data_IF_810544476113
#
_entry.id   IF_810544476113
#
_cell.length_a   1.000
_cell.length_b   1.000
_cell.length_c   1.000
_cell.angle_alpha   90.00
_cell.angle_beta   90.00
_cell.angle_gamma   90.00
#
_symmetry.space_group_name_H-M   'P 1'
#
loop_
_entity.id
_entity.type
_entity.pdbx_description
1 polymer ?
#
# COMPACT_ATOMS: atom_id res chain seq x y z
N UNK A 1 -9.92 79.68 28.33
CA UNK A 1 -9.00 78.60 29.03
C UNK A 1 -10.42 77.15 28.42
N UNK A 2 -9.35 76.57 27.93
CA UNK A 2 -9.99 74.87 27.29
C UNK A 2 -9.42 74.21 27.76
N UNK A 3 -9.76 72.94 27.78
CA UNK A 3 -9.63 71.65 28.41
C UNK A 3 -8.70 71.25 29.43
N UNK A 4 -8.46 70.10 30.12
CA UNK A 4 -8.74 69.22 29.71
C UNK A 4 -9.13 67.83 30.76
N UNK A 5 -9.78 66.62 30.22
CA UNK A 5 -10.36 65.87 31.02
C UNK A 5 -9.89 64.36 30.65
N UNK A 6 -9.33 63.97 31.75
CA UNK A 6 -8.62 62.75 31.45
C UNK A 6 -9.53 61.18 31.24
N UNK A 7 -10.01 60.48 30.67
CA UNK A 7 -10.33 59.50 30.73
C UNK A 7 -9.81 57.93 30.71
N UNK A 8 -9.56 57.34 31.99
CA UNK A 8 -8.60 55.82 31.87
C UNK A 8 -9.41 54.57 31.07
N UNK A 9 -8.45 53.52 30.42
CA UNK A 9 -8.81 53.14 29.72
C UNK A 9 -8.26 51.77 30.83
N UNK A 10 -9.58 50.75 30.65
CA UNK A 10 -9.52 49.35 31.88
C UNK A 10 -8.69 48.91 30.41
N UNK A 11 -8.16 47.53 30.74
CA UNK A 11 -7.52 46.30 29.92
C UNK A 11 -8.16 45.17 30.52
N UNK A 12 -9.53 44.43 29.49
CA UNK A 12 -9.62 43.05 29.98
C UNK A 12 -8.72 42.02 28.97
N UNK A 13 -8.28 41.46 29.71
CA UNK A 13 -7.52 40.49 28.74
C UNK A 13 -8.67 39.01 28.95
N UNK A 14 -8.61 38.78 27.74
CA UNK A 14 -9.76 37.58 27.09
C UNK A 14 -8.41 36.71 26.38
N UNK A 15 -8.49 35.61 27.77
CA UNK A 15 -7.61 34.05 27.34
C UNK A 15 -8.29 33.55 26.47
N UNK A 16 -7.78 33.47 25.07
CA UNK A 16 -8.17 32.74 23.87
C UNK A 16 -8.27 30.61 24.23
N UNK A 17 -8.98 30.26 24.40
CA UNK A 17 -8.79 28.70 24.59
C UNK A 17 -8.46 28.10 22.98
N UNK A 18 -7.34 27.87 22.67
CA UNK A 18 -7.54 26.93 21.38
C UNK A 18 -8.05 25.55 21.59
N UNK A 19 -9.00 25.65 21.22
CA UNK A 19 -9.88 23.89 21.46
C UNK A 19 -9.10 23.84 20.42
N UNK A 20 -8.27 22.67 20.09
CA UNK A 20 -7.76 21.82 18.75
C UNK A 20 -8.86 20.80 18.36
N UNK A 21 -9.38 20.82 17.29
CA UNK A 21 -9.95 19.80 16.70
C UNK A 21 -9.52 18.88 16.22
N UNK A 22 -9.08 17.91 16.93
CA UNK A 22 -8.67 16.54 16.10
C UNK A 22 -9.78 15.73 15.02
N UNK A 23 -9.12 16.40 13.79
CA UNK A 23 -9.61 15.34 12.71
C UNK A 23 -9.69 13.98 13.21
N UNK A 24 -10.44 13.07 13.11
CA UNK A 24 -10.38 11.54 13.28
C UNK A 24 -9.91 11.15 11.73
N UNK A 25 -8.82 9.80 11.70
CA UNK A 25 -8.45 9.81 10.26
C UNK A 25 -9.74 8.82 10.18
N UNK A 26 -9.35 8.83 8.80
CA UNK A 26 -10.77 7.31 8.52
C UNK A 26 -10.10 6.20 8.60
N UNK A 27 -10.99 5.20 9.35
CA UNK A 27 -10.49 3.96 9.41
C UNK A 27 -9.94 3.28 7.91
N UNK A 28 -9.11 2.59 8.01
CA UNK A 28 -8.40 1.68 6.53
C UNK A 28 -10.22 0.78 6.14
N UNK A 29 -10.01 0.39 5.29
CA UNK A 29 -10.99 -0.57 4.84
C UNK A 29 -10.92 -1.75 4.85
N UNK A 30 -11.34 -2.89 5.18
CA UNK A 30 -11.59 -3.90 5.17
C UNK A 30 -11.13 -4.58 3.80
N UNK A 31 -9.63 -5.27 4.09
CA UNK A 31 -9.51 -6.45 2.74
C UNK A 31 -10.52 -6.49 1.76
N UNK A 32 -11.85 -7.15 2.20
CA UNK A 32 -12.58 -7.11 1.05
C UNK A 32 -12.88 -6.30 0.05
N UNK A 33 -12.87 -4.82 0.59
CA UNK A 33 -13.29 -3.56 -0.25
C UNK A 33 -12.35 -2.99 -1.12
N UNK A 34 -11.47 -3.55 -1.18
CA UNK A 34 -9.95 -2.86 -1.62
C UNK A 34 -10.54 -4.00 -3.18
N UNK A 35 -10.19 -3.28 -3.94
CA UNK A 35 -9.90 -3.57 -5.93
C UNK A 35 -8.46 -3.71 -6.14
N UNK A 36 -8.49 -4.29 -7.32
CA UNK A 36 -6.74 -4.71 -7.63
C UNK A 36 -6.48 -3.15 -7.96
N UNK A 37 -7.33 -1.91 -8.41
CA UNK A 37 -6.81 -0.70 -8.52
C UNK A 37 -6.18 -0.04 -6.95
N UNK A 38 -6.13 -0.40 -6.40
CA UNK A 38 -6.03 0.16 -4.91
C UNK A 38 -4.36 -0.15 -4.63
N UNK A 39 -4.08 -1.61 -5.33
CA UNK A 39 -2.44 -2.62 -5.46
C UNK A 39 -1.68 -1.55 -6.17
N UNK A 40 -2.39 -0.32 -6.82
CA UNK A 40 -1.13 0.28 -8.48
C UNK A 40 -0.11 0.58 -7.19
N UNK A 41 1.29 0.62 -7.95
CA UNK A 41 2.92 1.34 -7.60
C UNK A 41 3.76 -0.07 -7.33
N UNK A 42 4.60 0.82 -6.58
CA UNK A 42 5.53 -0.06 -5.91
C UNK A 42 5.68 -0.84 -4.83
N UNK A 43 6.85 -1.48 -4.58
CA UNK A 43 6.42 -2.85 -3.79
C UNK A 43 7.70 -3.23 -3.27
N UNK A 44 7.95 -3.83 -1.89
CA UNK A 44 8.92 -4.69 -1.93
C UNK A 44 8.17 -5.57 -1.39
N UNK A 45 9.17 -6.78 -1.99
CA UNK A 45 8.76 -8.04 -1.60
C UNK A 45 10.05 -9.03 -0.85
N UNK A 46 9.82 -9.07 0.32
CA UNK A 46 10.76 -10.03 1.37
C UNK A 46 10.22 -11.47 0.77
N UNK A 47 11.17 -11.95 0.25
CA UNK A 47 10.76 -14.22 -0.02
C UNK A 47 11.75 -14.86 0.98
N UNK A 48 11.13 -15.28 2.01
CA UNK A 48 11.98 -15.94 3.14
C UNK A 48 13.10 -17.07 1.99
N UNK A 49 14.43 -16.88 2.91
CA UNK A 49 15.55 -17.52 2.18
C UNK A 49 16.12 -16.40 1.11
N UNK A 50 15.51 -15.60 0.47
CA UNK A 50 16.14 -14.51 -0.09
C UNK A 50 16.69 -13.85 0.21
N UNK A 51 18.01 -13.44 -0.20
CA UNK A 51 19.28 -12.88 0.62
C UNK A 51 18.85 -10.97 -0.29
N UNK A 52 17.95 -11.20 -0.64
CA UNK A 52 17.88 -9.69 -1.43
C UNK A 52 16.38 -9.26 -1.29
N UNK A 53 15.68 -8.30 -0.91
CA UNK A 53 14.49 -7.96 -1.22
C UNK A 53 14.03 -7.49 -2.59
N UNK A 54 13.10 -7.82 -3.33
CA UNK A 54 12.73 -7.66 -4.42
C UNK A 54 12.00 -6.70 -4.55
N UNK A 55 12.10 -6.26 -5.50
CA UNK A 55 11.13 -4.89 -6.29
C UNK A 55 9.98 -5.28 -7.56
N UNK A 56 8.55 -4.44 -6.70
CA UNK A 56 7.36 -5.37 -7.88
C UNK A 56 6.60 -4.03 -8.08
N UNK A 57 6.57 -3.69 -9.54
CA UNK A 57 5.67 -2.97 -10.10
C UNK A 57 4.48 -3.16 -10.32
N UNK A 58 3.59 -2.54 -9.91
CA UNK A 58 1.93 -3.37 -10.34
C UNK A 58 1.26 -1.62 -11.38
N UNK A 59 0.12 -2.03 -12.07
CA UNK A 59 -0.02 -1.05 -12.61
C UNK A 59 -1.79 -2.26 -13.73
N UNK A 60 -2.75 -1.58 -14.15
CA UNK A 60 -3.59 -1.43 -14.57
C UNK A 60 -2.99 -2.86 -15.96
N UNK A 61 -3.92 -4.41 -16.10
CA UNK A 61 -3.75 -5.13 -17.28
C UNK A 61 -3.68 -4.79 -18.67
N UNK A 62 -3.41 -4.18 -19.47
CA UNK A 62 -3.58 -3.75 -20.92
C UNK A 62 -5.09 -4.39 -21.51
N UNK A 63 -5.18 -5.64 -21.69
CA UNK A 63 -6.38 -6.90 -21.94
C UNK A 63 -7.35 -7.13 -20.74
N UNK A 64 -6.78 -6.75 -19.59
CA UNK A 64 -8.30 -7.57 -18.34
C UNK A 64 -8.38 -6.74 -17.42
N UNK A 65 -9.77 -5.80 -17.61
CA UNK A 65 -9.91 -4.92 -16.68
C UNK A 65 -10.70 -5.09 -15.19
N UNK A 66 -9.94 -4.66 -14.23
CA UNK A 66 -9.97 -5.39 -12.81
C UNK A 66 -8.75 -6.55 -12.72
N UNK A 67 -7.76 -6.53 -13.50
CA UNK A 67 -6.72 -7.56 -13.25
C UNK A 67 -5.33 -6.52 -13.36
N UNK A 68 -4.18 -6.54 -12.67
CA UNK A 68 -2.62 -6.02 -13.06
C UNK A 68 -1.85 -6.50 -14.10
N UNK A 69 -0.77 -5.82 -14.48
CA UNK A 69 0.34 -6.21 -14.70
C UNK A 69 1.26 -5.63 -14.00
N UNK A 70 2.65 -5.90 -14.41
CA UNK A 70 3.79 -5.83 -13.78
C UNK A 70 5.22 -6.41 -14.01
N UNK A 71 5.97 -6.36 -13.57
CA UNK A 71 7.43 -6.41 -13.42
C UNK A 71 8.03 -6.68 -11.76
N UNK A 72 8.50 -7.76 -11.08
CA UNK A 72 9.39 -8.17 -10.19
C UNK A 72 10.71 -8.58 -11.10
N UNK A 73 11.60 -7.27 -9.89
CA UNK A 73 13.32 -7.46 -10.31
C UNK A 73 13.37 -8.02 -8.86
N UNK A 74 14.35 -8.80 -9.11
CA UNK A 74 14.72 -9.51 -8.46
C UNK A 74 16.60 -9.24 -7.81
N UNK A 75 16.93 -8.16 -8.61
CA UNK A 75 17.96 -7.85 -8.85
C UNK A 75 18.91 -8.52 -9.81
N UNK A 76 18.58 -9.88 -10.02
CA UNK A 76 19.13 -10.79 -10.99
C UNK A 76 18.62 -10.74 -12.05
N UNK A 77 17.07 -10.60 -12.21
CA UNK A 77 16.57 -10.92 -13.49
C UNK A 77 15.25 -9.74 -13.10
N UNK A 78 14.44 -9.84 -14.05
CA UNK A 78 13.20 -9.09 -14.39
C UNK A 78 12.04 -10.30 -15.01
N UNK A 79 11.16 -10.49 -14.45
CA UNK A 79 9.72 -11.16 -14.57
C UNK A 79 9.21 -10.77 -14.20
N UNK A 80 8.00 -10.49 -15.58
CA UNK A 80 6.71 -10.55 -15.44
C UNK A 80 5.44 -11.02 -14.73
N UNK A 81 5.00 -10.36 -14.83
CA UNK A 81 3.82 -10.69 -13.67
C UNK A 81 2.51 -10.06 -13.97
N UNK A 82 1.34 -11.12 -13.84
CA UNK A 82 0.17 -10.91 -13.80
C UNK A 82 -0.45 -11.24 -12.81
N UNK A 83 -1.69 -10.32 -11.84
CA UNK A 83 -2.42 -10.64 -10.82
C UNK A 83 -3.67 -9.99 -10.71
N UNK A 84 -4.23 -10.53 -9.36
CA UNK A 84 -5.51 -10.05 -9.23
C UNK A 84 -5.62 -10.41 -7.94
N UNK A 85 -7.07 -9.30 -7.44
CA UNK A 85 -7.52 -9.15 -6.24
C UNK A 85 -8.46 -9.29 -5.97
N UNK A 86 -9.40 -10.32 -5.49
CA UNK A 86 -10.61 -10.32 -5.41
C UNK A 86 -11.21 -11.07 -3.75
N UNK A 87 -12.19 -10.48 -3.05
CA UNK A 87 -12.29 -10.30 -1.68
C UNK A 87 -10.98 -9.85 -0.71
N UNK A 88 -9.93 -9.50 -0.93
CA UNK A 88 -8.86 -9.41 -0.15
C UNK A 88 -7.66 -10.23 -0.56
N UNK A 89 -8.19 -12.01 -1.43
CA UNK A 89 -7.31 -12.73 -1.85
C UNK A 89 -6.16 -12.54 -3.01
N UNK A 90 -5.41 -12.35 -2.49
CA UNK A 90 -4.44 -11.43 -3.48
C UNK A 90 -3.72 -13.02 -4.43
N UNK A 91 -3.55 -12.83 -5.51
CA UNK A 91 -3.24 -14.01 -6.57
C UNK A 91 -2.20 -13.42 -7.20
N UNK A 92 -0.60 -13.91 -7.63
CA UNK A 92 -0.24 -13.28 -8.70
C UNK A 92 0.77 -14.34 -9.63
N UNK A 93 1.15 -14.41 -10.79
CA UNK A 93 1.38 -15.46 -11.42
C UNK A 93 2.63 -15.17 -12.26
N UNK A 94 3.68 -15.35 -11.82
CA UNK A 94 5.16 -15.02 -12.40
C UNK A 94 5.75 -15.66 -13.66
N UNK A 95 6.23 -14.93 -14.18
CA UNK A 95 6.43 -15.45 -15.74
C UNK A 95 8.18 -15.83 -15.77
N UNK A 96 8.96 -16.66 -16.75
CA UNK A 96 10.43 -16.49 -16.76
C UNK A 96 10.29 -16.02 -18.69
N UNK A 97 8.93 -16.16 -19.38
CA UNK A 97 9.37 -16.22 -20.49
C UNK A 97 8.09 -15.22 -21.10
N UNK A 98 7.37 -15.00 -20.31
CA UNK A 98 6.04 -14.09 -20.27
C UNK A 98 5.13 -15.29 -20.63
N UNK A 99 5.28 -16.33 -20.83
CA UNK A 99 4.13 -17.10 -21.28
C UNK A 99 3.79 -18.36 -20.21
N UNK A 100 4.67 -18.83 -19.47
CA UNK A 100 4.36 -19.72 -18.52
C UNK A 100 4.72 -19.19 -17.86
N UNK A 101 3.74 -19.78 -16.38
CA UNK A 101 4.48 -19.81 -15.00
C UNK A 101 5.56 -20.55 -14.20
N UNK A 102 6.15 -19.36 -13.88
CA UNK A 102 7.41 -20.32 -13.63
C UNK A 102 7.31 -20.31 -11.37
N UNK A 103 6.49 -19.17 -11.06
CA UNK A 103 5.71 -19.56 -10.01
C UNK A 103 4.51 -18.96 -9.58
N UNK A 104 3.68 -19.10 -8.51
CA UNK A 104 2.37 -19.01 -8.05
C UNK A 104 2.58 -17.92 -6.69
N UNK A 105 2.00 -17.00 -6.89
CA UNK A 105 1.82 -16.37 -5.36
C UNK A 105 0.75 -16.24 -4.85
N UNK A 106 0.13 -16.98 -3.60
CA UNK A 106 -1.22 -16.70 -3.16
C UNK A 106 -0.72 -15.82 -1.85
N UNK A 107 -1.80 -15.21 -1.27
CA UNK A 107 -1.48 -14.21 0.24
C UNK A 107 -2.98 -13.49 0.26
N UNK A 108 -2.81 -12.81 0.98
CA UNK A 108 -3.82 -11.98 1.91
C UNK A 108 -3.69 -10.08 1.82
N UNK A 109 -4.58 -9.41 1.69
CA UNK A 109 -4.24 -8.36 2.11
C UNK A 109 -4.34 -7.77 3.50
N UNK A 110 -3.45 -7.10 3.95
CA UNK A 110 -3.22 -7.51 5.87
C UNK A 110 -4.41 -6.41 6.60
N UNK A 111 -5.21 -6.86 7.55
CA UNK A 111 -6.05 -6.09 7.77
C UNK A 111 -5.41 -4.83 8.60
N UNK A 112 -6.30 -3.63 8.70
CA UNK A 112 -5.73 -2.60 8.96
C UNK A 112 -4.29 -2.15 8.47
N UNK A 113 -3.88 -2.45 7.40
CA UNK A 113 -3.11 -2.07 6.50
C UNK A 113 -3.32 -0.92 5.70
N UNK A 114 -4.78 -0.67 5.33
CA UNK A 114 -4.98 0.19 4.42
C UNK A 114 -4.75 0.26 3.07
N UNK A 115 -4.42 -1.13 2.29
CA UNK A 115 -4.20 -2.28 1.62
C UNK A 115 -2.37 -1.54 1.19
N UNK A 116 -1.65 -1.82 2.37
CA UNK A 116 -0.28 -1.05 2.29
C UNK A 116 0.71 -2.72 2.49
N UNK A 117 -0.18 -3.69 3.08
CA UNK A 117 0.79 -4.87 3.30
C UNK A 117 0.17 -6.31 2.67
N UNK A 118 1.20 -7.13 2.05
CA UNK A 118 0.17 -8.20 1.67
C UNK A 118 1.49 -9.67 2.11
N UNK A 119 0.68 -11.12 2.81
CA UNK A 119 1.91 -11.79 3.00
C UNK A 119 1.06 -13.02 2.71
N UNK A 120 1.81 -14.22 2.53
CA UNK A 120 1.48 -15.16 1.78
C UNK A 120 2.64 -16.20 1.23
N UNK A 121 2.19 -17.50 0.32
CA UNK A 121 3.58 -18.30 -0.25
C UNK A 121 3.52 -18.11 -1.37
N UNK A 122 4.68 -18.17 -1.66
CA UNK A 122 4.95 -17.61 -3.20
C UNK A 122 5.30 -20.21 -3.83
N UNK A 123 4.95 -20.78 -4.52
CA UNK A 123 4.78 -21.73 -4.69
C UNK A 123 5.31 -21.55 -6.47
N UNK A 124 6.75 -22.39 -6.32
CA UNK A 124 7.29 -22.96 -7.85
C UNK A 124 6.23 -24.11 -8.68
N UNK A 125 7.29 -24.73 -9.62
CA UNK A 125 6.74 -26.06 -10.03
C UNK A 125 7.42 -27.06 -9.37
N UNK A 126 8.51 -26.58 -8.22
CA UNK A 126 9.06 -27.67 -7.37
C UNK A 126 8.08 -28.16 -6.41
N UNK A 127 6.93 -27.73 -6.11
CA UNK A 127 6.03 -27.82 -5.17
C UNK A 127 6.37 -27.13 -3.57
N UNK A 128 7.87 -26.17 -3.66
CA UNK A 128 8.18 -25.60 -2.35
C UNK A 128 7.15 -24.18 -2.20
N UNK A 129 6.46 -24.16 -0.87
CA UNK A 129 6.19 -23.25 -0.66
C UNK A 129 7.05 -22.55 0.10
N UNK A 130 7.40 -21.02 -0.23
CA UNK A 130 8.19 -20.06 0.41
C UNK A 130 7.63 -19.00 0.89
N UNK A 131 7.23 -18.73 2.52
CA UNK A 131 6.60 -17.47 2.81
C UNK A 131 7.08 -16.09 2.41
N UNK A 132 6.24 -15.10 1.90
CA UNK A 132 6.34 -14.27 1.50
C UNK A 132 5.84 -12.64 2.50
N UNK A 133 6.22 -11.75 2.81
CA UNK A 133 5.56 -10.34 2.59
C UNK A 133 5.85 -9.17 1.99
N UNK A 134 4.72 -8.63 1.48
CA UNK A 134 4.98 -7.55 0.34
C UNK A 134 4.56 -6.21 0.85
N UNK A 135 5.37 -5.13 0.85
CA UNK A 135 4.87 -3.69 1.50
C UNK A 135 4.94 -2.56 0.46
N UNK A 136 4.01 -1.83 0.67
CA UNK A 136 4.25 -0.71 -0.37
C UNK A 136 5.44 0.28 -0.46
N UNK A 137 6.23 0.78 -1.25
CA UNK A 137 7.12 1.59 -1.26
C UNK A 137 6.76 2.75 -1.07
N UNK A 138 6.70 3.11 0.63
CA UNK A 138 6.35 4.45 1.17
C UNK A 138 4.86 5.34 0.19
N UNK A 139 4.81 6.30 1.55
CA UNK A 139 2.86 6.64 1.26
C UNK A 139 3.17 7.58 -0.42
N UNK A 140 2.40 8.43 -0.79
CA UNK A 140 1.97 9.65 -1.29
C UNK A 140 1.38 10.34 0.31
#
# INVERSE_FOLDING_TARGET
MTLFQTVQISATLSALFCAGVSLAASPCPEPRALQAEHLHGQWTAQVTGQPRIWFLQLGPHPEHTGSLRGEINTGSQRLPVVADLDDGDFTLEESQDGQRISATWLGTVQAGSCGQSLSGQRQTAQGEATPFVMRRNQPR
#
